data_IF_449367828320
#
_entry.id   IF_449367828320
#
_cell.length_a   1.000
_cell.length_b   1.000
_cell.length_c   1.000
_cell.angle_alpha   90.00
_cell.angle_beta   90.00
_cell.angle_gamma   90.00
#
_symmetry.space_group_name_H-M   'P 1'
#
loop_
_entity.id
_entity.type
_entity.pdbx_description
1 polymer ?
#
# COMPACT_ATOMS: atom_id res chain seq x y z
N UNK A 1 -15.27 -43.84 4.06
CA UNK A 1 -15.34 -43.20 3.02
C UNK A 1 -13.70 -43.43 2.69
N UNK A 2 -13.34 -43.23 1.59
CA UNK A 2 -12.13 -43.85 1.16
C UNK A 2 -11.06 -42.82 0.62
N UNK A 3 -9.92 -42.09 1.02
CA UNK A 3 -8.93 -41.65 0.23
C UNK A 3 -8.41 -42.57 -0.77
N UNK A 4 -7.68 -41.88 -1.34
CA UNK A 4 -7.31 -42.83 -2.82
C UNK A 4 -6.09 -43.30 -2.25
N UNK A 5 -5.72 -44.87 -2.56
CA UNK A 5 -4.64 -45.34 -2.58
C UNK A 5 -3.67 -45.15 -3.73
N UNK A 6 -2.66 -44.21 -3.61
CA UNK A 6 -1.10 -43.95 -4.08
C UNK A 6 -0.60 -44.72 -4.80
N UNK A 7 -0.54 -45.60 -6.05
CA UNK A 7 0.07 -46.52 -6.16
C UNK A 7 1.58 -45.91 -6.52
N UNK A 8 2.66 -46.17 -5.84
CA UNK A 8 3.94 -45.98 -6.39
C UNK A 8 4.28 -46.92 -7.34
N UNK A 9 5.47 -46.09 -9.12
CA UNK A 9 5.61 -46.46 -10.29
C UNK A 9 6.23 -47.96 -9.71
N UNK A 10 6.43 -49.20 -10.42
CA UNK A 10 6.80 -50.03 -10.33
C UNK A 10 8.62 -50.10 -10.94
N UNK A 11 9.69 -49.54 -10.36
CA UNK A 11 10.82 -49.35 -10.68
C UNK A 11 11.63 -49.10 -9.56
N UNK A 12 12.07 -50.50 -8.94
CA UNK A 12 13.54 -50.55 -8.38
C UNK A 12 13.40 -50.67 -6.69
N UNK A 13 12.49 -50.49 -5.95
CA UNK A 13 13.05 -50.80 -4.79
C UNK A 13 11.17 -50.94 -4.09
N UNK A 14 10.94 -52.34 -3.73
CA UNK A 14 9.34 -52.31 -3.09
C UNK A 14 9.38 -51.81 -1.37
N UNK A 15 10.74 -51.40 -1.45
CA UNK A 15 10.38 -50.75 0.05
C UNK A 15 11.04 -49.15 0.35
N UNK A 16 10.88 -48.39 -0.64
CA UNK A 16 11.72 -47.43 -0.55
C UNK A 16 11.73 -46.63 0.78
N UNK A 17 12.51 -45.92 1.78
CA UNK A 17 13.18 -45.55 2.45
C UNK A 17 11.88 -44.23 3.11
N UNK A 18 10.89 -44.26 2.79
CA UNK A 18 10.14 -43.10 3.08
C UNK A 18 9.50 -43.32 4.60
N UNK A 19 9.54 -42.30 5.21
CA UNK A 19 8.56 -42.20 6.67
C UNK A 19 9.59 -42.90 7.84
N UNK A 20 10.80 -43.08 8.35
CA UNK A 20 11.12 -42.85 9.58
C UNK A 20 10.67 -41.32 10.40
N UNK A 21 9.97 -41.49 11.11
CA UNK A 21 9.40 -40.65 12.40
C UNK A 21 10.11 -40.94 13.82
N UNK A 22 11.15 -40.08 13.70
CA UNK A 22 11.65 -40.22 15.14
C UNK A 22 10.65 -39.21 15.80
N UNK A 23 10.31 -39.84 17.02
CA UNK A 23 9.60 -39.54 18.17
C UNK A 23 10.35 -39.72 19.56
N UNK A 24 10.45 -38.15 20.08
CA UNK A 24 11.48 -38.34 21.37
C UNK A 24 9.91 -38.49 22.48
N UNK A 25 10.15 -39.56 23.18
CA UNK A 25 9.30 -39.58 24.65
C UNK A 25 9.36 -38.18 25.38
N UNK A 26 8.49 -38.31 25.80
CA UNK A 26 7.89 -37.08 27.11
C UNK A 26 8.75 -36.90 27.95
N UNK A 27 9.57 -37.92 28.25
CA UNK A 27 10.62 -37.09 29.46
C UNK A 27 12.46 -37.04 28.85
N UNK A 28 12.41 -37.25 27.58
CA UNK A 28 13.71 -36.94 26.76
C UNK A 28 14.66 -38.11 27.08
N UNK A 29 13.86 -39.12 26.91
CA UNK A 29 15.42 -40.44 27.52
C UNK A 29 15.74 -41.24 26.32
N UNK A 30 14.56 -41.17 25.40
CA UNK A 30 14.53 -42.38 24.39
C UNK A 30 14.45 -41.61 23.16
N UNK A 31 14.69 -42.11 22.14
CA UNK A 31 13.79 -42.19 20.66
C UNK A 31 13.12 -43.51 20.51
N UNK A 32 12.36 -43.24 19.84
CA UNK A 32 11.48 -43.95 19.00
C UNK A 32 11.38 -44.12 17.61
N UNK A 33 12.13 -45.00 16.90
CA UNK A 33 11.48 -45.06 15.53
C UNK A 33 11.16 -46.07 14.76
N UNK A 34 10.15 -45.58 13.94
CA UNK A 34 9.02 -46.45 13.24
C UNK A 34 9.67 -45.93 12.05
N UNK A 35 9.59 -47.37 11.30
CA UNK A 35 10.06 -47.78 9.94
C UNK A 35 9.69 -48.81 9.22
N UNK A 36 9.92 -48.73 7.94
CA UNK A 36 9.31 -50.37 7.06
C UNK A 36 10.76 -50.67 6.58
N UNK A 37 10.74 -52.32 7.23
CA UNK A 37 11.91 -53.29 6.97
C UNK A 37 11.83 -55.02 6.25
N UNK A 38 12.05 -54.93 5.23
CA UNK A 38 11.83 -56.26 4.82
C UNK A 38 12.20 -57.27 6.12
N UNK A 39 11.72 -58.12 6.33
CA UNK A 39 11.80 -59.33 7.00
C UNK A 39 12.81 -60.73 6.13
N UNK A 40 12.96 -61.61 6.76
CA UNK A 40 13.57 -62.68 6.31
C UNK A 40 13.06 -63.43 4.82
N UNK A 41 11.55 -63.30 4.63
CA UNK A 41 10.77 -63.86 3.38
C UNK A 41 10.50 -62.08 2.65
N UNK A 42 11.51 -61.47 2.54
CA UNK A 42 11.29 -59.89 1.59
C UNK A 42 10.13 -59.46 1.95
N UNK A 43 9.56 -59.40 2.43
CA UNK A 43 8.53 -58.50 2.73
C UNK A 43 8.60 -57.48 3.92
N UNK A 44 8.05 -56.37 3.11
CA UNK A 44 7.94 -54.89 4.26
C UNK A 44 7.37 -55.24 5.27
N UNK A 45 7.57 -55.01 6.40
CA UNK A 45 6.76 -55.00 7.99
C UNK A 45 7.39 -53.82 8.28
N UNK A 46 6.94 -52.80 9.27
CA UNK A 46 6.52 -51.78 10.33
C UNK A 46 7.73 -52.82 11.56
N UNK A 47 8.23 -51.96 11.83
CA UNK A 47 9.25 -52.23 12.75
C UNK A 47 9.13 -50.70 13.92
N UNK A 48 9.44 -51.33 15.04
CA UNK A 48 9.78 -49.81 16.12
C UNK A 48 10.53 -50.30 16.88
N UNK A 49 11.65 -49.77 17.10
CA UNK A 49 12.89 -49.76 17.78
C UNK A 49 13.05 -48.43 18.39
N UNK A 50 13.60 -48.52 19.73
CA UNK A 50 13.96 -47.67 21.32
C UNK A 50 15.13 -47.53 21.25
N UNK A 51 15.55 -46.87 21.19
CA UNK A 51 17.44 -46.46 21.16
C UNK A 51 17.62 -45.16 22.82
N UNK A 52 18.01 -45.74 23.51
CA UNK A 52 18.39 -45.50 24.84
C UNK A 52 19.54 -43.98 24.44
N UNK A 53 19.31 -42.93 25.32
CA UNK A 53 19.99 -41.87 24.90
C UNK A 53 20.50 -42.04 25.65
N UNK A 54 22.26 -42.19 25.68
CA UNK A 54 23.31 -42.79 26.71
C UNK A 54 24.19 -41.46 27.38
N UNK A 55 23.69 -40.32 27.03
CA UNK A 55 24.36 -39.11 27.69
C UNK A 55 23.37 -37.81 27.28
N UNK A 56 22.91 -36.82 28.12
CA UNK A 56 22.75 -35.96 27.61
C UNK A 56 23.05 -35.09 26.41
N UNK A 57 22.18 -35.71 25.51
CA UNK A 57 22.81 -34.25 24.29
C UNK A 57 22.39 -33.12 24.78
N UNK A 58 23.66 -32.34 25.40
CA UNK A 58 23.28 -30.95 25.27
C UNK A 58 23.34 -30.70 23.99
N UNK A 59 21.85 -30.06 23.91
CA UNK A 59 21.22 -29.79 22.69
C UNK A 59 22.14 -28.86 22.05
N UNK A 60 23.13 -28.89 21.61
CA UNK A 60 23.39 -28.14 20.50
C UNK A 60 22.39 -28.72 19.55
N UNK A 61 20.72 -28.25 19.90
CA UNK A 61 20.36 -27.59 18.54
C UNK A 61 20.82 -26.60 18.34
N UNK A 62 21.12 -26.42 16.99
CA UNK A 62 21.09 -25.31 16.14
C UNK A 62 19.76 -25.02 15.94
N UNK A 63 19.16 -24.15 17.42
CA UNK A 63 18.37 -23.17 17.59
C UNK A 63 18.65 -21.86 16.37
N UNK A 64 17.81 -22.36 15.00
CA UNK A 64 18.02 -20.72 14.20
C UNK A 64 17.83 -19.95 15.53
N UNK A 65 18.68 -19.31 15.68
CA UNK A 65 18.63 -18.04 16.35
C UNK A 65 17.61 -17.51 16.80
N UNK A 66 16.56 -17.38 17.58
CA UNK A 66 15.15 -17.22 17.48
C UNK A 66 15.04 -16.11 16.25
N UNK A 67 14.60 -16.42 15.57
CA UNK A 67 14.05 -15.32 14.06
C UNK A 67 13.37 -14.57 14.65
N UNK A 68 13.20 -13.57 15.57
CA UNK A 68 12.82 -12.29 16.50
C UNK A 68 12.68 -11.85 15.12
N UNK A 69 11.41 -11.18 14.63
CA UNK A 69 11.16 -10.61 13.19
C UNK A 69 12.07 -9.46 13.66
N UNK A 70 12.67 -8.63 12.40
CA UNK A 70 13.05 -7.51 12.54
C UNK A 70 12.44 -6.07 13.12
N UNK A 71 13.06 -6.14 13.95
CA UNK A 71 12.28 -5.33 14.83
C UNK A 71 12.77 -3.39 14.46
N UNK A 72 13.05 -3.42 13.05
CA UNK A 72 13.67 -2.49 12.03
C UNK A 72 13.55 -2.82 10.92
N UNK A 73 13.33 -2.14 9.67
CA UNK A 73 13.39 -1.32 8.24
C UNK A 73 13.96 -0.65 8.06
N UNK A 74 13.95 -0.93 6.80
CA UNK A 74 14.90 0.62 6.31
C UNK A 74 14.20 1.26 4.67
N UNK A 75 14.28 2.16 4.65
CA UNK A 75 13.65 2.98 3.07
C UNK A 75 14.61 2.52 2.05
N UNK A 76 14.49 2.51 0.84
CA UNK A 76 13.03 2.68 0.49
C UNK A 76 12.24 1.31 0.52
N UNK A 77 11.10 0.99 0.71
CA UNK A 77 10.18 -0.41 0.54
C UNK A 77 10.49 -1.37 -0.33
N UNK A 78 10.55 -0.07 -1.80
CA UNK A 78 10.24 -0.95 -3.12
C UNK A 78 11.45 -0.23 -3.67
N UNK A 79 12.07 -1.18 -4.68
CA UNK A 79 13.19 -0.43 -5.38
C UNK A 79 12.58 0.85 -6.21
N UNK A 80 11.43 0.77 -7.03
CA UNK A 80 10.51 1.39 -7.46
C UNK A 80 9.07 1.72 -7.23
N UNK A 81 7.89 2.44 -7.19
CA UNK A 81 7.16 2.46 -6.91
C UNK A 81 6.62 4.11 -6.53
N UNK A 82 5.90 4.89 -7.51
CA UNK A 82 5.48 6.04 -7.53
C UNK A 82 4.21 5.79 -6.89
N UNK A 83 3.42 7.22 -6.37
CA UNK A 83 2.51 7.32 -5.60
C UNK A 83 1.68 6.40 -4.54
N UNK A 84 2.25 5.40 -4.21
CA UNK A 84 2.31 4.34 -3.15
C UNK A 84 0.25 5.05 -2.28
N UNK A 85 -0.31 3.48 -1.83
CA UNK A 85 -1.42 3.64 -1.24
C UNK A 85 -1.28 2.13 -0.49
N UNK A 86 -1.85 2.47 1.29
CA UNK A 86 -1.69 1.57 1.89
C UNK A 86 -3.37 1.60 2.95
N UNK A 87 -3.75 0.85 2.53
CA UNK A 87 -5.12 0.75 3.60
C UNK A 87 -4.65 -0.48 4.44
N UNK A 88 -5.41 -0.51 6.03
CA UNK A 88 -5.52 -1.82 7.28
C UNK A 88 -6.64 -1.84 7.07
N UNK A 89 -7.41 -3.51 6.87
CA UNK A 89 -7.91 -4.31 6.87
C UNK A 89 -7.99 -5.51 7.26
N UNK A 90 -8.88 -5.76 8.85
CA UNK A 90 -8.84 -7.09 8.80
C UNK A 90 -7.99 -8.03 9.33
N UNK A 91 -6.91 -7.25 9.70
CA UNK A 91 -5.27 -7.53 10.25
C UNK A 91 -4.37 -8.27 9.38
N UNK A 92 -4.85 -7.07 7.95
CA UNK A 92 -4.19 -7.16 6.83
C UNK A 92 -3.67 -5.49 6.07
N UNK A 93 -2.23 -5.14 6.00
CA UNK A 93 -1.99 -4.50 4.63
C UNK A 93 -2.55 -5.03 3.28
N UNK A 94 -2.61 -3.51 2.28
CA UNK A 94 -3.34 -3.88 0.81
C UNK A 94 -2.45 -2.44 0.92
N UNK A 95 -1.15 -3.05 -0.38
CA UNK A 95 -0.35 -1.74 -0.87
C UNK A 95 -0.76 -2.34 -2.15
N UNK A 96 -0.91 -0.66 -2.62
CA UNK A 96 -0.51 -0.62 -4.19
C UNK A 96 0.58 0.27 -4.72
N UNK A 97 0.11 0.78 -6.06
CA UNK A 97 1.09 2.09 -6.22
C UNK A 97 0.91 2.01 -8.08
N UNK A 98 1.60 3.06 -8.58
CA UNK A 98 1.48 3.92 -10.15
C UNK A 98 2.73 2.71 -10.19
N UNK A 99 2.20 1.49 -11.11
CA UNK A 99 3.42 0.85 -12.17
C UNK A 99 3.22 1.38 -13.84
N UNK A 100 2.29 1.95 -13.89
CA UNK A 100 2.18 2.83 -15.57
C UNK A 100 1.14 1.82 -16.53
N UNK A 101 0.90 0.45 -16.13
CA UNK A 101 0.70 -0.71 -17.09
C UNK A 101 -0.46 -1.27 -16.57
N UNK A 102 -0.60 -1.62 -14.91
CA UNK A 102 -1.79 -2.49 -14.33
C UNK A 102 -1.65 -2.17 -13.09
N UNK A 103 -2.96 -2.99 -12.47
CA UNK A 103 -3.30 -2.32 -11.10
C UNK A 103 -2.93 -3.62 -10.22
N UNK A 104 -1.64 -3.41 -9.52
CA UNK A 104 -1.33 -4.72 -8.91
C UNK A 104 -1.23 -4.00 -7.10
N UNK A 105 -1.84 -5.23 -6.18
CA UNK A 105 -2.28 -5.37 -5.62
C UNK A 105 -0.94 -6.29 -4.44
N UNK A 106 -0.53 -5.21 -3.22
CA UNK A 106 0.38 -6.62 -2.50
C UNK A 106 -0.36 -6.79 -1.00
N UNK A 107 -0.41 -8.02 -0.35
CA UNK A 107 -1.14 -8.04 0.92
C UNK A 107 -0.58 -8.61 2.27
N UNK A 108 -0.09 -8.03 3.02
CA UNK A 108 0.95 -8.51 4.12
C UNK A 108 0.25 -8.10 5.85
N UNK A 109 0.97 -8.30 6.84
CA UNK A 109 0.55 -8.32 8.11
C UNK A 109 1.41 -7.29 8.60
N UNK A 110 2.38 -6.58 7.86
CA UNK A 110 3.50 -5.90 7.87
C UNK A 110 4.05 -4.80 6.57
N UNK A 111 3.64 -4.10 6.41
CA UNK A 111 4.00 -3.15 5.18
C UNK A 111 4.98 -2.38 4.91
N UNK A 112 6.07 -3.05 5.71
CA UNK A 112 7.63 -2.27 6.06
C UNK A 112 8.28 -3.80 4.91
N UNK A 113 7.71 -4.89 4.46
CA UNK A 113 8.50 -6.41 4.42
C UNK A 113 7.99 -6.35 2.87
N UNK A 114 7.23 -5.10 1.92
CA UNK A 114 6.89 -5.42 0.86
C UNK A 114 7.70 -5.80 -0.31
N UNK A 115 9.42 -5.97 -0.36
CA UNK A 115 9.70 -6.57 -1.13
C UNK A 115 9.90 -8.55 -1.28
N UNK A 116 9.30 -8.68 -0.10
CA UNK A 116 9.24 -10.43 0.16
C UNK A 116 7.64 -10.32 0.05
N UNK A 117 6.48 -9.37 -0.20
CA UNK A 117 5.09 -9.89 -0.09
C UNK A 117 4.97 -10.72 -0.59
N UNK A 118 3.66 -10.97 -1.02
CA UNK A 118 3.09 -11.45 -2.10
C UNK A 118 2.54 -10.53 -2.85
N UNK A 119 2.35 -10.54 -4.09
CA UNK A 119 1.54 -9.23 -5.22
C UNK A 119 1.12 -10.35 -6.58
N UNK A 120 -0.35 -9.52 -6.71
CA UNK A 120 -1.28 -9.67 -7.70
C UNK A 120 -1.85 -8.39 -8.58
N UNK A 121 -1.29 -8.93 -9.87
CA UNK A 121 -1.94 -8.51 -10.94
C UNK A 121 -3.63 -8.27 -10.73
N UNK A 122 -4.07 -7.22 -10.07
CA UNK A 122 -5.47 -7.54 -9.88
C UNK A 122 -6.25 -7.37 -11.45
N UNK A 123 -5.81 -6.19 -12.22
CA UNK A 123 -6.58 -5.61 -13.47
C UNK A 123 -5.36 -5.24 -14.47
N UNK A 124 -5.29 -5.61 -15.35
CA UNK A 124 -5.20 -5.01 -17.35
C UNK A 124 -5.79 -4.58 -17.86
N UNK A 125 -5.23 -2.80 -18.13
CA UNK A 125 -6.02 -2.17 -19.29
C UNK A 125 -6.48 -2.96 -20.15
N UNK A 126 -8.05 -2.40 -20.60
CA UNK A 126 -8.17 -3.00 -22.37
C UNK A 126 -7.37 -2.26 -23.17
N UNK A 127 -7.72 -3.44 -24.43
CA UNK A 127 -6.43 -2.67 -25.43
C UNK A 127 -7.07 -1.44 -26.21
N UNK A 128 -8.28 -1.09 -25.92
CA UNK A 128 -8.67 0.39 -26.54
C UNK A 128 -9.65 1.12 -25.59
N UNK A 129 -9.89 2.28 -25.83
CA UNK A 129 -10.95 3.01 -24.71
C UNK A 129 -10.45 4.56 -24.11
N UNK A 130 -11.06 4.67 -23.04
CA UNK A 130 -10.89 5.52 -22.23
C UNK A 130 -10.05 5.31 -21.02
N UNK A 131 -9.64 4.12 -20.24
CA UNK A 131 -8.97 3.69 -19.41
C UNK A 131 -7.83 2.69 -20.14
N UNK A 132 -7.57 2.42 -21.32
CA UNK A 132 -6.19 1.82 -22.09
C UNK A 132 -4.63 2.10 -21.95
N UNK A 133 -4.55 3.03 -20.69
CA UNK A 133 -2.87 3.42 -20.90
C UNK A 133 -3.10 4.40 -20.02
N UNK A 134 -1.68 4.10 -19.53
CA UNK A 134 -0.86 5.49 -18.39
C UNK A 134 -1.90 5.28 -16.94
N UNK A 135 -1.71 4.43 -16.59
CA UNK A 135 -2.53 3.95 -15.20
C UNK A 135 -1.77 4.40 -14.20
N UNK A 136 -2.26 5.34 -13.44
CA UNK A 136 -1.45 6.02 -12.05
C UNK A 136 -2.48 5.84 -11.08
N UNK A 137 -1.74 6.35 -9.85
CA UNK A 137 -2.00 6.73 -9.01
C UNK A 137 -3.09 6.08 -8.11
N UNK A 138 -3.09 4.20 -7.83
CA UNK A 138 -4.35 3.48 -7.54
C UNK A 138 -4.29 3.60 -6.55
N UNK A 139 -5.80 3.65 -5.56
CA UNK A 139 -5.99 4.05 -4.15
C UNK A 139 -6.89 2.86 -4.19
N UNK A 140 -6.85 1.88 -2.75
CA UNK A 140 -7.71 0.70 -2.61
C UNK A 140 -8.63 0.98 -1.64
N UNK A 141 -9.89 1.09 -1.81
CA UNK A 141 -10.75 1.62 -0.44
C UNK A 141 -11.92 0.74 -0.05
N UNK A 142 -12.40 0.56 1.22
CA UNK A 142 -13.41 -0.40 1.13
C UNK A 142 -14.73 0.69 1.69
N UNK A 143 -15.57 0.22 1.11
CA UNK A 143 -16.89 1.26 1.53
C UNK A 143 -18.02 0.11 1.51
N UNK A 144 -19.04 0.65 2.02
CA UNK A 144 -20.17 -0.49 1.98
C UNK A 144 -20.20 -1.84 1.86
N UNK A 145 -19.02 -2.31 2.32
CA UNK A 145 -18.84 -3.97 2.31
C UNK A 145 -18.39 -4.24 0.97
N UNK A 146 -17.48 -3.73 0.36
CA UNK A 146 -17.13 -3.82 -1.08
C UNK A 146 -16.00 -3.34 -1.26
N UNK A 147 -14.90 -4.08 -2.14
CA UNK A 147 -13.40 -2.80 -2.45
C UNK A 147 -14.06 -2.04 -3.44
N UNK A 148 -13.09 -1.38 -3.54
CA UNK A 148 -13.40 -0.41 -4.74
C UNK A 148 -11.89 0.25 -5.07
N UNK A 149 -11.05 0.15 -6.59
CA UNK A 149 -9.84 0.33 -6.59
C UNK A 149 -10.72 1.75 -7.42
N UNK A 150 -9.88 2.90 -7.04
CA UNK A 150 -10.05 4.25 -7.80
C UNK A 150 -8.49 4.47 -8.64
N UNK A 151 -8.76 4.72 -9.44
CA UNK A 151 -6.94 5.15 -10.65
C UNK A 151 -7.31 5.95 -11.67
N UNK A 152 -6.12 6.45 -12.28
CA UNK A 152 -6.07 7.48 -12.99
C UNK A 152 -5.66 6.67 -14.87
N UNK A 153 -6.38 7.19 -15.33
CA UNK A 153 -6.36 6.39 -17.02
C UNK A 153 -6.21 7.25 -17.89
N UNK A 154 -5.69 7.29 -19.08
CA UNK A 154 -5.96 8.25 -20.45
C UNK A 154 -6.42 6.92 -21.67
N UNK A 155 -7.09 7.48 -22.50
CA UNK A 155 -7.57 6.45 -23.61
C UNK A 155 -5.76 6.64 -24.86
N UNK A 156 -5.87 4.41 -24.94
CA UNK A 156 -4.59 4.79 -26.06
C UNK A 156 -4.70 5.79 -26.96
N UNK A 157 -6.18 6.02 -27.68
CA UNK A 157 -6.05 6.72 -29.11
C UNK A 157 -6.25 8.07 -28.84
N UNK A 158 -5.90 8.57 -27.76
CA UNK A 158 -6.07 10.35 -27.60
C UNK A 158 -5.33 10.38 -25.95
N UNK A 159 -4.28 10.67 -25.60
CA UNK A 159 -3.52 10.45 -24.71
C UNK A 159 -3.12 11.66 -24.39
N UNK A 160 -2.66 11.79 -22.79
CA UNK A 160 -2.72 13.40 -22.22
C UNK A 160 -3.85 13.45 -21.62
N UNK A 161 -3.62 14.78 -21.37
CA UNK A 161 -4.63 15.76 -19.95
C UNK A 161 -5.80 16.04 -20.16
N UNK A 162 -6.06 16.49 -21.80
CA UNK A 162 -7.08 16.27 -21.88
C UNK A 162 -8.24 15.34 -22.17
N UNK A 163 -7.57 14.15 -21.71
CA UNK A 163 -8.61 12.78 -21.90
C UNK A 163 -8.26 11.66 -20.58
N UNK A 164 -7.25 12.88 -19.68
CA UNK A 164 -7.08 11.57 -18.44
C UNK A 164 -8.29 11.78 -17.60
N UNK A 165 -8.58 11.07 -16.92
CA UNK A 165 -9.75 10.66 -15.86
C UNK A 165 -9.47 9.42 -15.07
N UNK A 166 -10.46 9.77 -13.60
CA UNK A 166 -10.44 8.53 -12.52
C UNK A 166 -11.24 7.51 -13.04
N UNK A 167 -11.33 6.86 -12.90
CA UNK A 167 -12.06 5.41 -13.13
C UNK A 167 -11.95 4.41 -11.76
N UNK A 168 -13.20 3.58 -11.52
CA UNK A 168 -13.24 2.55 -10.65
C UNK A 168 -13.71 1.58 -10.60
N UNK A 169 -13.17 0.13 -10.59
CA UNK A 169 -13.42 -0.58 -10.45
C UNK A 169 -13.55 -1.45 -9.11
N UNK A 170 -14.63 -2.21 -8.86
CA UNK A 170 -15.30 -2.38 -8.06
C UNK A 170 -15.53 -4.53 -7.62
N UNK A 171 -14.74 -4.96 -6.51
CA UNK A 171 -15.01 -6.35 -6.03
C UNK A 171 -15.75 -6.57 -4.91
N UNK A 172 -16.41 -7.67 -4.95
CA UNK A 172 -17.06 -8.14 -3.67
C UNK A 172 -16.67 -9.28 -2.90
N UNK A 173 -15.33 -9.74 -3.76
CA UNK A 173 -14.56 -10.52 -2.53
C UNK A 173 -14.09 -10.22 -1.42
N UNK A 174 -14.07 -11.18 -0.39
CA UNK A 174 -13.64 -10.58 0.99
C UNK A 174 -12.19 -10.48 0.70
N UNK A 175 -11.53 -11.31 0.27
CA UNK A 175 -10.23 -10.79 -0.20
C UNK A 175 -10.02 -10.00 -1.54
N UNK A 176 -9.38 -9.08 -1.78
CA UNK A 176 -9.50 -7.59 -2.62
C UNK A 176 -8.35 -8.71 -3.83
N UNK A 177 -7.76 -9.43 -3.59
CA UNK A 177 -6.58 -10.18 -4.67
C UNK A 177 -7.09 -11.57 -5.21
N UNK A 178 -8.76 -11.81 -4.48
CA UNK A 178 -9.77 -12.86 -5.41
C UNK A 178 -10.63 -12.36 -6.09
N UNK A 179 -11.60 -13.17 -6.71
CA UNK A 179 -12.91 -12.34 -6.91
C UNK A 179 -12.62 -11.44 -8.43
N UNK A 180 -13.50 -11.13 -9.02
CA UNK A 180 -13.60 -10.34 -10.18
C UNK A 180 -13.78 -8.84 -9.68
N UNK A 181 -12.88 -8.19 -10.83
CA UNK A 181 -13.00 -6.52 -10.78
C UNK A 181 -14.06 -6.30 -11.60
N UNK A 182 -15.16 -5.62 -11.69
CA UNK A 182 -16.04 -4.87 -12.54
C UNK A 182 -15.90 -3.84 -12.66
N UNK A 183 -15.56 -3.05 -14.04
CA UNK A 183 -15.33 -1.56 -14.41
C UNK A 183 -16.57 -0.72 -13.69
N UNK A 184 -16.84 -0.27 -13.20
CA UNK A 184 -17.47 1.11 -12.84
C UNK A 184 -18.06 2.34 -13.50
N UNK A 185 -16.60 2.97 -14.81
CA UNK A 185 -16.32 3.66 -15.70
C UNK A 185 -15.59 4.62 -15.10
N UNK A 186 -15.51 5.59 -15.88
CA UNK A 186 -15.01 7.08 -15.44
C UNK A 186 -15.75 7.55 -14.06
N UNK A 187 -15.67 8.80 -13.35
CA UNK A 187 -16.23 9.36 -12.40
C UNK A 187 -17.15 10.61 -12.95
N UNK A 188 -18.16 11.10 -12.74
CA UNK A 188 -18.26 12.21 -13.22
C UNK A 188 -17.52 13.53 -13.00
N UNK A 189 -16.96 13.89 -12.80
CA UNK A 189 -15.66 15.14 -12.61
C UNK A 189 -16.24 16.40 -13.61
N UNK A 190 -16.24 17.07 -12.99
CA UNK A 190 -16.96 18.61 -14.17
C UNK A 190 -15.38 18.54 -15.22
N UNK A 191 -14.30 18.32 -14.53
CA UNK A 191 -12.59 18.67 -15.62
C UNK A 191 -12.33 17.09 -15.76
N UNK A 192 -11.24 16.81 -16.40
CA UNK A 192 -10.23 16.36 -16.64
C UNK A 192 -9.06 16.18 -15.46
N UNK A 193 -8.85 15.14 -15.42
CA UNK A 193 -7.71 15.00 -14.17
C UNK A 193 -7.09 13.81 -13.47
N UNK A 194 -6.66 14.04 -12.35
CA UNK A 194 -5.92 12.55 -11.51
C UNK A 194 -6.26 12.71 -10.36
N UNK A 195 -5.68 11.06 -9.53
CA UNK A 195 -5.84 11.08 -8.22
C UNK A 195 -6.92 11.36 -7.68
N UNK A 196 -7.81 10.57 -7.83
CA UNK A 196 -8.91 10.34 -6.93
C UNK A 196 -8.72 9.56 -5.77
N UNK A 197 -9.48 10.43 -4.82
CA UNK A 197 -9.18 9.67 -3.26
C UNK A 197 -10.89 10.05 -2.69
N UNK A 198 -11.07 8.81 -1.82
CA UNK A 198 -12.13 9.09 -1.16
C UNK A 198 -11.94 9.14 0.82
N UNK A 199 -13.11 9.68 1.35
CA UNK A 199 -12.87 9.31 2.83
C UNK A 199 -14.34 9.81 3.66
N UNK A 200 -14.55 9.07 4.31
CA UNK A 200 -15.73 9.11 5.13
C UNK A 200 -15.88 10.15 6.27
N UNK A 201 -16.65 10.93 6.74
CA UNK A 201 -17.14 11.71 7.93
C UNK A 201 -18.74 11.89 7.90
N UNK A 202 -18.59 11.65 8.97
CA UNK A 202 -20.42 12.18 9.70
C UNK A 202 -21.45 11.08 8.55
N UNK A 203 -20.92 10.02 8.01
CA UNK A 203 -22.02 9.62 7.62
C UNK A 203 -22.00 9.45 5.88
N UNK A 204 -21.05 9.76 5.39
CA UNK A 204 -21.09 10.40 4.12
C UNK A 204 -19.48 10.58 3.89
N UNK A 205 -19.41 9.83 2.35
CA UNK A 205 -18.69 9.52 1.72
C UNK A 205 -18.01 11.25 0.49
N UNK A 206 -17.12 11.32 0.50
CA UNK A 206 -16.57 12.24 0.20
C UNK A 206 -15.33 11.82 -1.15
N UNK A 207 -15.81 12.45 -2.30
CA UNK A 207 -14.62 12.37 -3.15
C UNK A 207 -13.93 13.73 -3.33
N UNK A 208 -12.46 13.18 -3.03
CA UNK A 208 -10.82 14.71 -4.01
C UNK A 208 -10.56 14.12 -4.85
N UNK A 209 -10.12 15.08 -5.86
CA UNK A 209 -9.45 14.72 -7.19
C UNK A 209 -8.69 16.06 -7.53
N UNK A 210 -7.74 16.17 -8.44
CA UNK A 210 -6.85 17.00 -9.00
C UNK A 210 -7.27 16.99 -10.36
N UNK A 211 -8.42 18.14 -10.51
CA UNK A 211 -9.05 18.74 -11.93
C UNK A 211 -8.04 19.79 -12.25
N UNK A 212 -7.68 19.36 -13.74
CA UNK A 212 -7.25 20.03 -14.90
C UNK A 212 -8.16 21.48 -15.06
N UNK A 213 -7.33 23.06 -14.86
CA UNK A 213 -8.41 23.91 -15.10
C UNK A 213 -7.37 24.53 -16.38
N UNK A 214 -7.75 24.62 -17.22
CA UNK A 214 -6.26 25.28 -17.90
C UNK A 214 -4.78 24.76 -17.71
N UNK A 215 -3.58 25.05 -17.96
CA UNK A 215 -2.41 24.37 -17.59
C UNK A 215 -2.33 23.84 -16.11
N UNK A 216 -2.95 24.29 -15.16
CA UNK A 216 -2.70 24.20 -13.43
C UNK A 216 -3.81 23.37 -13.10
N UNK A 217 -3.30 22.65 -12.40
CA UNK A 217 -4.18 21.16 -11.54
C UNK A 217 -4.50 21.92 -10.14
N UNK A 218 -5.73 21.74 -9.90
CA UNK A 218 -6.78 22.13 -8.73
C UNK A 218 -7.27 21.06 -8.14
N UNK A 219 -7.45 20.87 -6.43
CA UNK A 219 -7.87 19.78 -5.48
C UNK A 219 -9.38 20.64 -5.81
N UNK A 220 -10.35 19.59 -5.89
CA UNK A 220 -11.56 19.84 -5.63
C UNK A 220 -12.65 18.82 -4.96
N UNK A 221 -13.28 18.63 -4.18
CA UNK A 221 -14.05 18.46 -3.23
C UNK A 221 -15.68 17.81 -3.71
N UNK A 222 -16.49 16.78 -3.60
CA UNK A 222 -17.63 16.86 -4.06
C UNK A 222 -18.19 15.42 -3.26
N UNK A 223 -19.68 15.58 -2.77
CA UNK A 223 -20.34 14.24 -1.50
C UNK A 223 -20.61 13.42 -2.65
N UNK A 224 -20.21 11.70 -2.69
CA UNK A 224 -20.87 10.59 -3.44
C UNK A 224 -21.89 10.67 -3.07
N UNK A 225 -22.47 9.97 -4.27
CA UNK A 225 -24.31 9.46 -4.57
C UNK A 225 -24.01 8.09 -4.11
N UNK A 226 -22.53 7.47 -5.27
CA UNK A 226 -22.22 6.12 -4.75
C UNK A 226 -20.80 6.23 -4.88
N UNK A 227 -20.36 4.75 -5.15
CA UNK A 227 -19.04 4.68 -4.61
C UNK A 227 -18.06 5.09 -6.14
N UNK A 228 -18.83 5.16 -7.31
CA UNK A 228 -18.35 5.82 -8.75
C UNK A 228 -19.26 6.50 -9.20
N UNK A 229 -19.74 7.66 -8.03
CA UNK A 229 -20.87 8.96 -8.94
C UNK A 229 -20.45 9.73 -8.14
N UNK A 230 -19.90 11.05 -8.44
CA UNK A 230 -20.05 12.11 -7.33
C UNK A 230 -21.60 12.96 -7.37
N UNK A 231 -21.61 13.68 -7.06
CA UNK A 231 -23.00 14.91 -6.98
C UNK A 231 -22.57 15.99 -7.83
N UNK A 232 -23.28 16.91 -8.23
CA UNK A 232 -23.53 17.96 -9.36
C UNK A 232 -22.13 18.84 -8.84
N UNK A 233 -22.62 19.21 -7.26
CA UNK A 233 -21.56 20.20 -6.42
C UNK A 233 -20.46 19.60 -6.23
N UNK A 234 -19.46 19.83 -7.02
CA UNK A 234 -18.23 19.81 -7.19
C UNK A 234 -17.61 21.25 -6.52
N UNK A 235 -16.63 21.54 -5.40
CA UNK A 235 -16.16 22.36 -4.91
C UNK A 235 -14.63 22.85 -5.00
N UNK A 236 -13.97 23.77 -5.79
CA UNK A 236 -12.77 23.74 -5.66
C UNK A 236 -11.93 24.34 -4.07
N UNK A 237 -10.89 23.33 -3.50
CA UNK A 237 -10.90 23.68 -1.89
C UNK A 237 -9.17 24.38 -2.32
N UNK A 238 -8.45 24.37 -3.44
CA UNK A 238 -7.41 24.77 -3.50
C UNK A 238 -6.78 24.63 -4.64
N UNK A 239 -5.96 25.70 -5.10
CA UNK A 239 -4.64 26.04 -6.43
C UNK A 239 -3.99 26.69 -6.25
N UNK A 240 -3.30 26.24 -7.06
CA UNK A 240 -1.08 27.06 -6.77
C UNK A 240 -1.45 28.22 -6.52
N UNK A 241 -0.92 28.94 -5.83
CA UNK A 241 -1.01 30.43 -5.12
C UNK A 241 0.55 30.75 -4.62
N UNK A 242 1.00 29.49 -3.61
CA UNK A 242 2.25 30.06 -3.08
C UNK A 242 3.66 29.73 -4.29
N UNK A 243 4.86 30.57 -4.17
CA UNK A 243 5.96 30.35 -4.87
C UNK A 243 6.64 28.97 -5.20
N UNK A 244 5.97 28.08 -3.93
CA UNK A 244 6.71 26.52 -3.89
C UNK A 244 6.07 25.42 -4.59
N UNK A 245 4.34 26.17 -4.82
CA UNK A 245 3.68 25.87 -5.58
C UNK A 245 3.44 25.30 -7.29
N UNK A 246 4.47 26.34 -7.56
CA UNK A 246 4.45 27.16 -8.97
C UNK A 246 5.84 27.22 -9.56
N UNK A 247 6.79 26.03 -9.01
CA UNK A 247 8.12 26.09 -9.14
C UNK A 247 8.35 25.76 -10.67
N UNK A 248 9.08 26.38 -11.21
CA UNK A 248 9.38 25.84 -12.99
C UNK A 248 8.32 26.62 -13.54
N UNK A 249 7.31 27.77 -13.13
CA UNK A 249 5.80 27.93 -14.06
C UNK A 249 5.41 27.01 -13.66
N UNK A 250 5.02 26.03 -13.13
CA UNK A 250 4.26 25.17 -12.97
C UNK A 250 3.29 24.95 -12.43
N UNK A 251 1.90 25.17 -12.12
CA UNK A 251 1.21 25.50 -11.43
C UNK A 251 0.61 24.31 -10.95
N UNK A 252 0.60 23.38 -9.92
CA UNK A 252 0.26 22.16 -9.54
C UNK A 252 -0.39 22.16 -8.49
N UNK A 253 -1.40 21.69 -7.86
CA UNK A 253 -1.73 20.92 -6.63
C UNK A 253 -2.67 19.51 -7.23
N UNK A 254 -2.06 18.42 -6.30
CA UNK A 254 -2.62 16.95 -7.04
C UNK A 254 -2.23 16.08 -5.73
N UNK A 255 -2.72 14.73 -6.01
CA UNK A 255 -2.67 13.92 -4.74
C UNK A 255 -2.96 13.94 -3.48
N UNK A 256 -4.25 14.67 -3.36
CA UNK A 256 -5.12 15.02 -2.15
C UNK A 256 -5.23 13.63 -1.13
N UNK A 257 -4.96 13.56 -0.05
CA UNK A 257 -4.89 12.74 0.86
C UNK A 257 -5.51 13.46 2.13
N UNK A 258 -6.77 12.55 2.49
CA UNK A 258 -7.74 12.89 3.92
C UNK A 258 -6.70 12.21 5.30
N UNK A 259 -6.35 13.23 6.26
CA UNK A 259 -6.20 12.75 7.13
C UNK A 259 -6.93 13.12 8.19
N UNK A 260 -7.62 12.62 8.93
CA UNK A 260 -8.06 12.86 10.83
C UNK A 260 -7.42 13.13 10.93
N UNK A 261 -6.93 14.69 12.06
CA UNK A 261 -6.83 15.12 12.86
C UNK A 261 -6.91 15.03 14.42
N UNK A 262 -5.93 15.55 14.99
CA UNK A 262 -6.66 15.58 16.83
C UNK A 262 -7.04 16.92 17.01
N UNK A 263 -8.15 17.05 18.07
CA UNK A 263 -8.82 18.31 18.61
C UNK A 263 -10.24 18.86 17.36
N UNK A 264 -11.05 17.85 17.26
CA UNK A 264 -11.33 18.42 16.25
C UNK A 264 -11.08 18.91 14.67
N UNK A 265 -9.65 18.18 14.50
CA UNK A 265 -9.63 19.18 13.03
C UNK A 265 -9.53 17.62 11.86
N UNK A 266 -9.70 18.49 11.18
CA UNK A 266 -9.83 17.69 9.44
C UNK A 266 -8.86 18.06 8.33
N UNK A 267 -7.72 17.26 7.59
CA UNK A 267 -6.73 17.83 7.10
C UNK A 267 -6.74 17.25 5.45
N UNK A 268 -6.59 17.65 4.44
CA UNK A 268 -6.15 17.43 3.25
C UNK A 268 -5.41 17.67 2.80
N UNK A 269 -3.83 16.78 2.78
CA UNK A 269 -2.82 16.87 2.26
C UNK A 269 -2.70 16.59 1.05
N UNK A 270 -1.71 17.32 0.15
CA UNK A 270 -1.60 17.42 -1.29
C UNK A 270 0.04 17.69 -1.78
N UNK A 271 -0.24 17.31 -2.91
CA UNK A 271 1.32 17.64 -3.64
C UNK A 271 1.74 18.95 -4.29
N UNK A 272 2.22 19.84 -4.58
CA UNK A 272 2.70 20.26 -5.34
C UNK A 272 3.81 20.52 -5.96
N UNK A 273 3.97 21.66 -7.02
CA UNK A 273 4.93 21.63 -7.97
C UNK A 273 5.10 20.15 -8.98
N UNK A 274 5.78 20.10 -10.00
CA UNK A 274 5.85 18.82 -10.68
C UNK A 274 7.18 17.46 -10.13
N UNK A 275 6.61 16.66 -10.39
CA UNK A 275 7.49 15.19 -9.68
C UNK A 275 8.87 15.05 -10.51
N UNK A 276 8.89 15.89 -11.99
CA UNK A 276 10.56 16.08 -11.97
C UNK A 276 11.40 16.99 -11.49
N UNK A 277 10.52 18.05 -11.15
CA UNK A 277 10.92 19.08 -10.03
C UNK A 277 11.95 18.51 -8.40
N UNK A 278 12.46 18.54 -8.05
CA UNK A 278 13.00 18.35 -7.03
C UNK A 278 12.27 18.77 -5.39
N UNK A 279 11.70 20.30 -6.29
CA UNK A 279 10.67 20.96 -5.21
C UNK A 279 9.23 20.17 -4.78
N UNK A 280 8.57 19.21 -5.21
CA UNK A 280 8.10 18.27 -5.32
C UNK A 280 7.73 18.30 -3.64
N UNK A 281 6.63 18.62 -2.87
CA UNK A 281 6.57 18.69 -1.87
C UNK A 281 4.77 18.64 -0.80
N UNK A 282 4.89 18.58 -0.12
CA UNK A 282 3.21 18.24 0.15
C UNK A 282 3.06 19.80 1.35
N UNK A 283 1.91 20.44 0.44
CA UNK A 283 0.63 21.24 1.53
C UNK A 283 -0.13 20.67 2.25
N UNK A 284 -1.02 20.78 2.82
CA UNK A 284 -2.27 21.09 3.70
C UNK A 284 -3.23 21.88 3.83
N UNK A 285 -4.28 21.75 3.97
CA UNK A 285 -5.55 22.33 4.17
C UNK A 285 -6.32 21.73 5.36
N UNK A 286 -6.98 22.73 6.75
CA UNK A 286 -7.13 22.15 8.08
C UNK A 286 -8.39 23.06 8.06
N UNK A 287 -9.62 22.23 8.14
CA UNK A 287 -10.66 22.17 8.47
C UNK A 287 -11.48 21.76 10.01
N UNK A 288 -12.19 22.49 10.64
CA UNK A 288 -13.04 21.64 11.78
C UNK A 288 -13.85 20.45 11.32
N UNK A 289 -13.97 19.47 12.26
CA UNK A 289 -14.51 18.70 11.71
C UNK A 289 -16.12 18.99 12.25
N UNK A 290 -16.55 20.29 12.41
CA UNK A 290 -18.04 20.76 12.64
C UNK A 290 -18.51 21.55 11.46
N UNK A 291 -17.50 21.58 10.54
CA UNK A 291 -17.48 22.73 9.43
C UNK A 291 -18.14 21.98 8.31
N UNK A 292 -18.99 23.05 7.30
CA UNK A 292 -19.49 22.28 6.03
C UNK A 292 -18.09 22.49 5.22
N UNK A 293 -17.61 20.94 4.84
CA UNK A 293 -16.64 20.74 3.80
C UNK A 293 -16.72 21.19 2.64
N UNK A 294 -17.92 21.23 1.86
CA UNK A 294 -18.18 21.80 0.43
C UNK A 294 -18.46 23.71 0.84
N UNK A 295 -17.76 23.75 1.88
CA UNK A 295 -17.50 25.56 1.87
C UNK A 295 -15.82 25.94 1.74
N UNK A 296 -15.29 26.39 0.45
CA UNK A 296 -13.80 26.51 0.43
C UNK A 296 -13.51 27.23 1.35
N UNK A 297 -14.59 28.44 2.38
CA UNK A 297 -14.42 28.92 3.55
C UNK A 297 -13.67 28.41 4.61
N UNK A 298 -14.22 27.07 4.69
CA UNK A 298 -14.08 26.41 5.97
C UNK A 298 -12.24 25.51 5.92
N UNK A 299 -12.18 26.12 4.75
CA UNK A 299 -10.64 25.60 4.55
C UNK A 299 -9.19 26.26 4.38
N UNK A 300 -8.37 26.27 5.71
CA UNK A 300 -7.12 26.99 5.58
C UNK A 300 -6.26 26.27 4.89
N UNK A 301 -5.64 27.21 4.00
CA UNK A 301 -4.43 26.31 3.18
C UNK A 301 -3.12 26.81 4.15
N UNK A 302 -2.20 26.06 4.49
CA UNK A 302 -0.70 26.10 4.96
C UNK A 302 0.00 27.07 3.86
N UNK A 303 0.58 28.05 4.34
CA UNK A 303 1.61 29.06 3.76
C UNK A 303 3.04 28.01 3.22
N UNK A 304 3.39 27.16 3.99
CA UNK A 304 4.65 26.38 3.79
C UNK A 304 4.73 25.37 3.79
N UNK A 305 4.93 24.38 2.76
CA UNK A 305 5.04 22.96 2.30
C UNK A 305 4.91 22.51 4.32
N UNK A 306 4.53 21.29 4.44
CA UNK A 306 4.43 20.49 5.50
C UNK A 306 5.37 19.22 5.53
N UNK A 307 5.34 19.04 4.58
CA UNK A 307 6.72 17.89 4.34
C UNK A 307 7.51 18.33 2.54
N UNK A 308 8.94 18.47 2.73
CA UNK A 308 9.71 18.93 1.77
C UNK A 308 11.08 18.45 1.45
N UNK A 309 11.73 17.98 0.37
CA UNK A 309 13.18 16.97 0.65
C UNK A 309 13.90 17.42 1.72
N UNK A 310 14.65 17.01 1.69
CA UNK A 310 16.16 17.08 2.85
C UNK A 310 17.14 16.36 2.44
N UNK A 311 18.02 17.42 1.86
CA UNK A 311 19.34 17.65 1.24
C UNK A 311 20.19 17.10 1.87
N UNK A 312 20.31 17.03 3.29
CA UNK A 312 21.43 16.29 4.41
C UNK A 312 20.87 14.51 4.79
N UNK A 313 19.76 14.45 4.21
CA UNK A 313 18.70 12.88 4.32
C UNK A 313 19.46 12.52 3.03
N UNK A 314 19.43 13.04 1.38
CA UNK A 314 19.45 12.60 0.17
C UNK A 314 18.35 11.97 -0.22
N UNK A 315 17.16 13.01 0.43
CA UNK A 315 15.45 12.28 -0.03
C UNK A 315 14.70 14.10 -0.44
N UNK A 316 14.51 13.62 -2.39
CA UNK A 316 14.22 14.82 -3.03
C UNK A 316 12.75 14.76 -3.21
N UNK A 317 12.15 15.60 -3.90
CA UNK A 317 10.56 15.72 -4.52
C UNK A 317 9.83 14.76 -3.40
N UNK A 318 9.94 14.68 -1.77
CA UNK A 318 9.00 13.96 -1.43
C UNK A 318 7.01 14.28 -1.71
N UNK A 319 6.62 13.06 -2.04
CA UNK A 319 4.76 13.84 -2.23
C UNK A 319 3.91 12.10 -2.51
N UNK A 320 2.99 12.51 -3.24
CA UNK A 320 1.81 11.63 -3.46
C UNK A 320 2.07 10.71 -2.32
N UNK A 321 1.30 11.24 -1.21
CA UNK A 321 1.72 10.36 0.11
C UNK A 321 0.54 9.64 0.07
N UNK A 322 -0.03 8.64 1.10
CA UNK A 322 -0.43 7.88 1.82
C UNK A 322 -0.86 8.12 3.48
N UNK A 323 -1.66 7.41 4.24
CA UNK A 323 -1.59 7.27 5.80
C UNK A 323 -2.15 6.19 6.26
N UNK A 324 -1.68 5.34 6.95
CA UNK A 324 -2.10 4.26 7.70
C UNK A 324 -1.69 4.08 9.55
N UNK A 325 -1.65 3.02 9.63
CA UNK A 325 -1.54 3.12 11.45
C UNK A 325 -0.66 1.89 11.71
N UNK A 326 -0.08 1.92 12.69
CA UNK A 326 0.29 0.16 12.89
C UNK A 326 -0.60 -0.38 13.48
N UNK A 327 -0.04 -1.89 13.08
CA UNK A 327 -1.13 -3.05 13.62
C UNK A 327 -1.73 -2.64 14.78
N UNK A 328 -1.77 -2.31 16.06
CA UNK A 328 -2.03 -2.34 17.42
C UNK A 328 -2.67 -0.56 17.28
N UNK A 329 -2.70 -0.22 16.26
CA UNK A 329 -3.54 1.32 15.99
C UNK A 329 -2.94 2.47 16.48
N UNK A 330 -1.82 2.58 17.54
CA UNK A 330 -1.17 3.17 18.68
C UNK A 330 -0.29 4.18 17.59
N UNK A 331 0.59 4.21 16.28
CA UNK A 331 1.40 5.09 15.67
C UNK A 331 0.42 5.56 14.43
N UNK A 332 0.73 6.39 13.91
CA UNK A 332 0.53 7.32 12.86
C UNK A 332 1.35 6.98 11.69
N UNK A 333 1.71 6.79 10.60
CA UNK A 333 2.31 6.18 9.60
C UNK A 333 1.89 7.25 8.50
N UNK A 334 3.12 8.12 7.97
CA UNK A 334 3.28 8.40 6.58
C UNK A 334 4.00 7.76 5.76
N UNK A 335 2.96 7.03 4.34
CA UNK A 335 3.82 6.31 3.73
C UNK A 335 3.88 7.37 2.30
N UNK A 336 5.11 7.84 1.78
CA UNK A 336 5.06 8.82 0.48
C UNK A 336 6.14 8.01 -1.45
N UNK A 337 6.01 8.17 -1.77
CA UNK A 337 7.36 8.45 -2.58
C UNK A 337 8.51 9.21 -2.61
N UNK A 338 9.55 8.99 -2.84
CA UNK A 338 10.66 10.56 -3.15
C UNK A 338 11.81 9.56 -4.01
N UNK A 339 13.12 10.49 -4.27
CA UNK A 339 13.92 10.23 -4.65
C UNK A 339 15.33 10.70 -3.94
N UNK A 340 16.42 9.45 -4.13
CA UNK A 340 17.59 9.73 -3.60
C UNK A 340 18.43 10.75 -4.29
N UNK A 341 18.19 11.36 -5.28
CA UNK A 341 18.96 12.14 -6.42
C UNK A 341 18.07 13.36 -6.86
N UNK A 342 18.63 14.19 -7.22
CA UNK A 342 17.99 15.44 -8.20
C UNK A 342 18.36 14.85 -9.57
N UNK A 343 17.29 14.85 -10.64
CA UNK A 343 17.24 13.86 -11.84
C UNK A 343 16.81 14.78 -12.45
N UNK A 344 15.84 15.53 -12.41
CA UNK A 344 14.90 16.05 -13.57
C UNK A 344 13.75 15.40 -14.41
N UNK A 345 14.07 14.43 -13.75
CA UNK A 345 12.99 13.33 -13.98
C UNK A 345 11.66 12.80 -13.03
N UNK A 346 10.62 12.17 -13.78
CA UNK A 346 9.36 11.78 -12.75
C UNK A 346 10.04 9.81 -12.80
N UNK A 347 11.37 9.91 -12.64
CA UNK A 347 11.17 8.46 -12.84
C UNK A 347 12.59 8.32 -11.45
N UNK A 348 12.55 6.89 -10.96
CA UNK A 348 13.13 6.21 -9.90
C UNK A 348 12.26 6.76 -8.91
N UNK A 349 10.74 6.93 -8.27
CA UNK A 349 10.00 7.19 -7.21
C UNK A 349 10.20 6.30 -6.38
N UNK A 350 10.95 5.98 -5.12
CA UNK A 350 11.03 4.95 -4.62
C UNK A 350 9.66 5.14 -3.16
N UNK A 351 8.61 4.15 -2.98
CA UNK A 351 7.75 4.49 -1.64
C UNK A 351 8.82 4.16 -0.43
N UNK A 352 8.39 5.49 0.59
CA UNK A 352 8.96 5.12 1.90
C UNK A 352 8.14 5.35 2.95
N UNK A 353 8.47 5.39 4.40
CA UNK A 353 7.35 5.35 5.03
C UNK A 353 8.11 5.73 6.65
N UNK A 354 7.66 6.87 6.94
CA UNK A 354 8.03 6.87 8.82
C UNK A 354 6.80 6.56 9.65
N UNK A 355 7.25 7.05 10.93
CA UNK A 355 6.05 7.57 11.76
C UNK A 355 6.19 9.11 11.83
N UNK A 356 4.78 8.95 12.41
CA UNK A 356 4.67 10.79 12.58
C UNK A 356 3.88 11.13 13.83
N UNK A 357 4.05 12.35 14.07
CA UNK A 357 3.60 12.98 15.46
C UNK A 357 2.69 13.96 15.43
N UNK A 358 2.07 14.42 16.41
CA UNK A 358 0.95 15.08 16.34
C UNK A 358 1.45 16.83 17.13
N UNK A 359 1.23 17.88 16.74
CA UNK A 359 1.48 19.08 17.36
C UNK A 359 0.39 19.43 18.08
N UNK A 360 0.64 20.10 19.06
CA UNK A 360 -0.49 20.42 20.63
C UNK A 360 -1.81 21.63 19.75
N UNK A 361 -1.59 21.61 18.40
CA UNK A 361 -2.56 22.55 18.01
C UNK A 361 -3.96 21.43 16.94
N UNK A 362 -3.04 20.35 17.46
CA UNK A 362 -4.04 19.28 16.59
C UNK A 362 -3.81 18.42 14.87
N UNK A 363 -2.46 19.45 14.15
CA UNK A 363 -2.12 19.45 13.66
C UNK A 363 -0.91 18.13 13.22
N UNK A 364 -0.66 17.21 11.77
CA UNK A 364 0.61 16.77 12.18
C UNK A 364 1.65 17.61 12.17
N UNK A 365 3.32 16.51 12.74
CA UNK A 365 4.37 16.32 12.01
C UNK A 365 4.82 16.16 12.08
N UNK A 366 5.09 15.77 10.64
CA UNK A 366 5.38 14.96 10.04
C UNK A 366 6.98 14.54 9.59
N UNK A 367 7.91 15.62 10.52
CA UNK A 367 9.53 15.94 10.61
C UNK A 367 9.81 15.81 9.26
N UNK A 368 10.85 15.13 9.22
CA UNK A 368 12.27 14.85 7.96
C UNK A 368 12.08 13.89 7.02
N UNK A 369 12.17 13.89 5.71
CA UNK A 369 12.23 12.53 5.22
C UNK A 369 13.48 11.96 5.80
N UNK A 370 13.09 10.51 6.07
CA UNK A 370 14.20 9.85 6.40
C UNK A 370 14.65 9.11 5.21
N UNK A 371 16.39 8.87 5.48
CA UNK A 371 17.56 8.90 5.03
C UNK A 371 17.47 7.56 4.33
N UNK A 372 17.94 7.15 3.12
CA UNK A 372 17.76 5.79 2.93
C UNK A 372 18.78 4.88 3.77
N UNK A 373 18.67 3.56 3.85
CA UNK A 373 19.17 2.80 4.86
C UNK A 373 19.34 3.17 5.99
N UNK A 374 18.94 3.86 6.63
CA UNK A 374 18.59 4.63 7.84
C UNK A 374 17.67 3.46 8.58
N UNK A 375 18.15 2.71 9.54
CA UNK A 375 17.06 1.75 10.66
C UNK A 375 15.92 2.48 11.03
N UNK A 376 14.52 2.75 10.59
CA UNK A 376 13.33 2.77 11.45
C UNK A 376 12.81 1.97 12.24
N UNK A 377 12.18 1.62 13.34
CA UNK A 377 11.40 0.94 13.95
C UNK A 377 10.73 0.09 13.42
N UNK A 378 9.86 -0.95 13.13
CA UNK A 378 9.02 -1.66 12.67
C UNK A 378 7.68 -1.23 13.46
N UNK A 379 6.71 -0.76 12.51
CA UNK A 379 5.52 -0.40 13.07
C UNK A 379 4.90 -1.39 14.31
N UNK A 380 4.31 -1.20 15.51
CA UNK A 380 4.19 -1.81 16.85
C UNK A 380 2.87 -2.63 16.51
#
# INVERSE_FOLDING_TARGET
MVAPVWSPNQGTDPCPNYSSQLLVSADGKNVLEIALAKNTSGRCRPYVNTIPINSPVTENILTNTSDTPAQTFTNPLLPDGADPWVIFNDGYYYYTNTTGQNLTLWRTKDFTNLDQTEKKVVWTPPASGPNSRDIWAPELHRLNGKWYLYYTATDKAKPGDLNRYVFVLENESANPLEGNWTDKGRVNTNYTGLDGSVFEHKGKVYFLYSGYVGPQSNLFIADMINPWTISTKQVELTRPTYAWEKYDGREICEGPQFLRGKNGRLHIIYSASACWDDNYSLGMLTSNDTSDLLDPASWKKSATPVFSKSVENRVFGPGHNCFTKSPNGQEDWIIYHAKDMANGECKNRTPRAQPFSWKPDGSPDFGIPVASGKEVSKPN
#
